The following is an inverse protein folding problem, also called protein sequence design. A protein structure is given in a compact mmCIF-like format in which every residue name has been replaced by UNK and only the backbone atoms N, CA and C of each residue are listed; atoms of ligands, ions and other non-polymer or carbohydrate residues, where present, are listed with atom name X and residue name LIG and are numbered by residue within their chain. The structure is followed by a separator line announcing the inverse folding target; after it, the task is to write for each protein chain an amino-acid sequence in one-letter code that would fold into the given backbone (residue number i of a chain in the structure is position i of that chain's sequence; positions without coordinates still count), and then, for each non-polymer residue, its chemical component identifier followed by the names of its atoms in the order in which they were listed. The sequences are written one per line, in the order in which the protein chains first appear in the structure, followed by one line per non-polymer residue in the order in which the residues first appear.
data_IF_702890623343
#
_entry.id   IF_702890623343
#
_cell.length_a   1.000
_cell.length_b   1.000
_cell.length_c   1.000
_cell.angle_alpha   90.00
_cell.angle_beta   90.00
_cell.angle_gamma   90.00
#
_symmetry.space_group_name_H-M   'P 1'
#
loop_
_entity.id
_entity.type
_entity.pdbx_description
1 polymer ?
#
# COMPACT_ATOMS: atom_id res chain seq x y z
N UNK A 1 -4.18 11.59 -1.28
CA UNK A 1 -3.06 11.04 -2.19
C UNK A 1 -2.54 10.00 -0.80
N UNK A 2 -2.27 10.06 0.48
CA UNK A 2 -2.16 8.74 1.43
C UNK A 2 -3.20 7.58 1.15
N UNK A 3 -4.30 8.01 1.01
CA UNK A 3 -5.87 6.95 1.13
C UNK A 3 -5.06 5.82 -0.39
N UNK A 4 -4.15 6.74 -1.32
CA UNK A 4 -4.01 5.99 -2.99
C UNK A 4 -2.67 4.88 -2.24
N UNK A 5 -2.22 5.38 -1.21
CA UNK A 5 -0.95 4.18 -1.37
C UNK A 5 -1.52 2.99 -0.39
N UNK A 6 -2.97 3.18 1.04
CA UNK A 6 -3.61 2.48 1.20
C UNK A 6 -4.34 1.24 0.63
N UNK A 7 -5.37 2.33 -0.18
CA UNK A 7 -5.99 1.20 -1.46
C UNK A 7 -6.06 1.15 -2.91
N UNK A 8 -4.14 1.00 -3.40
CA UNK A 8 -4.18 0.93 -4.12
C UNK A 8 -3.75 -0.88 -4.55
N UNK A 9 -2.71 -1.42 -3.01
CA UNK A 9 -2.28 -2.89 -3.32
C UNK A 9 -3.67 -3.21 -2.46
N UNK A 10 -4.62 -2.96 -1.74
CA UNK A 10 -5.96 -3.31 -1.48
C UNK A 10 -6.88 -3.90 -2.37
N UNK A 11 -7.34 -2.84 -3.81
CA UNK A 11 -7.69 -3.19 -5.07
C UNK A 11 -7.04 -3.97 -5.50
N UNK A 12 -5.63 -3.67 -6.36
CA UNK A 12 -4.84 -4.98 -6.02
C UNK A 12 -4.81 -6.71 -6.22
N UNK A 13 -4.82 -6.61 -4.38
CA UNK A 13 -5.71 -7.85 -3.70
C UNK A 13 -6.60 -8.25 -4.43
N UNK A 14 -7.69 -7.48 -4.43
CA UNK A 14 -8.85 -7.86 -4.92
C UNK A 14 -8.86 -7.96 -6.37
N UNK A 15 -8.47 -7.44 -7.37
CA UNK A 15 -8.42 -8.09 -8.60
C UNK A 15 -7.69 -9.20 -9.03
N UNK A 16 -6.63 -9.65 -7.96
CA UNK A 16 -5.91 -11.10 -7.92
C UNK A 16 -6.93 -12.25 -7.95
N UNK A 17 -8.42 -12.27 -7.37
CA UNK A 17 -9.02 -12.99 -6.84
C UNK A 17 -9.46 -13.23 -8.31
N UNK A 18 -10.15 -13.06 -8.90
CA UNK A 18 -10.64 -12.78 -10.57
C UNK A 18 -9.10 -13.18 -11.61
N UNK A 19 -8.08 -13.38 -11.44
CA UNK A 19 -6.85 -13.93 -12.14
C UNK A 19 -6.98 -15.43 -11.95
N UNK A 20 -7.19 -16.14 -12.86
CA UNK A 20 -6.91 -17.73 -12.47
C UNK A 20 -5.56 -18.04 -11.74
N UNK A 21 -5.64 -19.37 -11.37
CA UNK A 21 -4.29 -19.61 -10.30
C UNK A 21 -3.10 -20.10 -11.32
N UNK A 22 -3.54 -20.28 -12.45
CA UNK A 22 -2.57 -21.05 -13.33
C UNK A 22 -1.62 -20.02 -13.90
N UNK A 23 -2.30 -18.69 -13.94
CA UNK A 23 -1.72 -17.55 -14.69
C UNK A 23 -0.56 -17.38 -13.62
N UNK A 24 0.61 -17.57 -13.70
CA UNK A 24 1.30 -17.13 -12.82
C UNK A 24 2.32 -15.70 -13.37
N UNK A 25 2.45 -15.42 -14.07
CA UNK A 25 2.88 -14.48 -15.13
C UNK A 25 1.83 -13.04 -14.30
N UNK A 26 0.75 -13.15 -15.04
CA UNK A 26 -0.57 -12.05 -14.57
C UNK A 26 -0.04 -12.01 -12.81
N UNK A 27 -0.10 -12.72 -12.34
CA UNK A 27 0.17 -12.73 -10.67
C UNK A 27 1.40 -12.14 -10.20
N UNK A 28 2.45 -12.34 -10.91
CA UNK A 28 3.87 -11.94 -10.75
C UNK A 28 4.33 -10.10 -10.89
N UNK A 29 3.33 -9.74 -12.39
CA UNK A 29 3.04 -8.44 -12.72
C UNK A 29 2.11 -7.70 -12.35
N UNK A 30 0.96 -8.41 -11.46
CA UNK A 30 0.03 -7.56 -10.62
C UNK A 30 0.90 -7.42 -9.22
N UNK A 31 0.81 -8.10 -8.74
CA UNK A 31 1.77 -8.12 -7.16
C UNK A 31 3.11 -7.01 -7.36
N UNK A 32 4.16 -7.52 -7.62
CA UNK A 32 5.45 -6.34 -8.04
C UNK A 32 4.59 -5.15 -8.83
N UNK A 33 3.86 -4.58 -9.60
CA UNK A 33 3.16 -3.53 -9.97
C UNK A 33 2.53 -2.48 -9.00
N UNK A 34 1.44 -3.69 -8.09
CA UNK A 34 0.91 -2.49 -7.34
C UNK A 34 1.77 -2.19 -5.91
N UNK A 35 2.47 -3.28 -5.20
CA UNK A 35 3.77 -2.94 -4.04
C UNK A 35 4.44 -1.82 -5.09
N UNK A 36 4.82 -1.67 -6.42
CA UNK A 36 6.05 -0.86 -6.89
C UNK A 36 5.18 0.58 -6.62
N UNK A 37 3.96 1.09 -7.08
CA UNK A 37 3.27 1.78 -6.98
C UNK A 37 3.35 2.33 -5.87
N UNK A 38 2.76 1.55 -4.71
CA UNK A 38 2.68 2.18 -3.37
C UNK A 38 4.05 2.63 -2.79
N UNK A 39 5.19 2.14 -3.08
CA UNK A 39 6.49 2.46 -2.93
C UNK A 39 6.94 3.53 -3.88
N UNK A 40 7.04 3.86 -5.48
CA UNK A 40 7.04 4.72 -5.87
C UNK A 40 6.12 6.21 -5.27
N UNK A 41 5.01 5.75 -4.89
CA UNK A 41 4.30 6.94 -3.90
C UNK A 41 4.42 7.66 -2.68
N UNK A 42 5.25 6.36 -2.02
CA UNK A 42 5.78 6.96 -1.06
C UNK A 42 7.07 7.23 -0.65
N UNK A 43 7.78 7.13 -2.01
CA UNK A 43 8.84 8.23 -2.76
C UNK A 43 8.64 9.28 -2.93
N UNK A 44 7.65 9.55 -3.31
CA UNK A 44 7.29 11.07 -3.88
C UNK A 44 6.85 11.65 -2.38
N UNK A 45 5.61 10.82 -1.81
CA UNK A 45 5.72 11.37 0.03
C UNK A 45 7.01 12.07 0.27
N UNK A 46 8.01 11.77 0.64
CA UNK A 46 9.35 11.58 1.27
C UNK A 46 10.11 13.19 0.22
N UNK A 47 9.75 13.00 -1.10
CA UNK A 47 10.45 14.28 -1.24
C UNK A 47 9.22 15.80 -1.40
N UNK A 48 8.29 15.06 -1.05
CA UNK A 48 7.13 16.33 -0.99
C UNK A 48 6.85 16.68 0.40
N UNK A 49 7.44 16.04 1.11
CA UNK A 49 7.52 16.44 3.06
C UNK A 49 8.73 17.78 3.66
N UNK A 50 7.98 18.46 3.93
CA UNK A 50 8.24 19.76 4.41
C UNK A 50 8.96 19.47 5.82
N UNK A 51 10.79 19.48 6.10
CA UNK A 51 10.75 18.95 7.11
C UNK A 51 11.24 20.55 8.19
N UNK A 52 10.69 21.46 7.68
CA UNK A 52 10.84 22.71 8.65
C UNK A 52 9.35 22.76 9.20
N UNK A 53 8.40 21.94 8.78
CA UNK A 53 6.90 22.24 9.71
C UNK A 53 6.92 20.97 10.37
N UNK A 54 6.37 21.25 11.79
CA UNK A 54 6.31 20.35 12.39
C UNK A 54 4.99 19.59 12.69
N UNK A 55 3.99 20.52 11.76
CA UNK A 55 3.13 19.90 11.73
C UNK A 55 2.37 18.67 11.05
N UNK A 56 1.39 18.16 11.28
CA UNK A 56 0.71 16.92 10.50
C UNK A 56 0.66 17.29 8.80
N UNK A 57 0.95 16.42 7.93
CA UNK A 57 1.40 17.08 6.58
C UNK A 57 0.56 16.06 6.03
N UNK A 58 0.05 16.56 4.78
CA UNK A 58 -0.74 15.46 3.68
C UNK A 58 -1.82 15.19 4.05
N UNK A 59 -2.79 15.93 5.56
CA UNK A 59 -4.13 15.82 5.58
C UNK A 59 -5.13 15.36 5.03
N UNK A 60 -6.00 14.81 5.42
CA UNK A 60 -7.25 13.90 4.81
C UNK A 60 -7.92 13.98 5.84
N UNK A 61 -9.15 14.87 5.82
CA UNK A 61 -10.09 14.31 7.01
C UNK A 61 -11.54 13.97 6.28
N UNK A 62 -12.16 13.24 6.49
CA UNK A 62 -13.58 12.88 5.79
C UNK A 62 -14.40 12.06 7.00
N UNK A 63 -15.76 13.25 7.11
CA UNK A 63 -16.63 12.94 8.05
C UNK A 63 -17.06 11.39 8.12
N UNK A 64 -17.03 10.22 8.76
CA UNK A 64 -17.40 9.05 8.24
C UNK A 64 -18.77 8.98 8.95
N UNK A 65 -19.23 8.84 10.10
CA UNK A 65 -20.03 9.03 10.74
C UNK A 65 -20.43 10.25 11.69
N UNK A 66 -21.10 11.38 10.67
CA UNK A 66 -21.30 12.34 11.63
C UNK A 66 -21.83 12.49 12.75
N UNK A 67 -23.25 11.96 13.21
CA UNK A 67 -23.76 11.89 14.44
C UNK A 67 -23.35 11.02 15.37
N UNK A 68 -22.13 10.22 15.39
CA UNK A 68 -21.24 9.86 16.19
C UNK A 68 -19.68 10.38 16.65
N UNK A 69 -19.69 11.44 15.55
CA UNK A 69 -18.23 12.06 15.38
C UNK A 69 -17.47 11.37 15.20
N UNK A 70 -17.45 9.99 14.44
CA UNK A 70 -16.07 9.67 13.92
C UNK A 70 -15.73 10.14 12.68
N UNK A 71 -14.61 10.00 12.73
CA UNK A 71 -13.60 11.19 11.32
C UNK A 71 -12.50 9.90 10.44
N UNK A 72 -13.10 9.81 9.82
CA UNK A 72 -11.41 9.03 9.08
C UNK A 72 -10.45 10.54 8.56
N UNK A 73 -9.37 10.83 9.75
CA UNK A 73 -8.70 11.55 9.99
C UNK A 73 -6.80 10.98 9.90
N UNK A 74 -6.66 11.18 8.33
CA UNK A 74 -5.51 10.65 7.92
C UNK A 74 -4.28 11.97 7.24
N UNK A 75 -2.82 11.67 8.01
CA UNK A 75 -1.95 12.60 8.21
C UNK A 75 -0.71 11.78 8.23
N UNK A 76 0.52 12.62 7.90
CA UNK A 76 1.88 12.06 8.06
C UNK A 76 2.65 12.94 9.22
N UNK A 77 3.07 12.37 9.69
CA UNK A 77 4.60 13.01 10.69
C UNK A 77 5.64 12.22 10.38
N UNK A 78 7.00 13.01 10.66
CA UNK A 78 7.98 12.93 10.40
C UNK A 78 8.62 11.23 10.66
N UNK A 79 8.11 10.74 11.54
CA UNK A 79 8.25 9.29 11.78
C UNK A 79 7.78 8.16 11.37
N UNK A 80 5.85 9.07 10.96
CA UNK A 80 5.34 8.15 10.16
C UNK A 80 5.70 7.52 8.45
N UNK A 81 6.15 8.92 8.47
CA UNK A 81 6.79 8.94 7.32
C UNK A 81 8.41 7.84 6.59
N UNK A 82 8.52 7.78 7.51
CA UNK A 82 9.52 6.80 7.32
C UNK A 82 9.57 5.39 8.00
N UNK A 83 8.24 4.94 8.60
CA UNK A 83 7.55 3.66 8.43
C UNK A 83 6.74 3.40 7.30
N UNK A 84 5.85 4.38 6.71
CA UNK A 84 4.93 4.41 5.22
C UNK A 84 6.20 3.63 4.13
N UNK A 85 7.52 4.47 4.32
CA UNK A 85 8.45 4.05 3.30
C UNK A 85 8.78 2.90 3.55
N UNK A 86 8.86 2.18 4.90
CA UNK A 86 9.65 0.95 5.34
C UNK A 86 8.32 -0.02 5.11
N UNK A 87 7.50 0.24 5.35
CA UNK A 87 6.33 -1.19 4.98
C UNK A 87 6.47 -1.21 3.65
N UNK A 88 5.92 0.04 2.37
CA UNK A 88 5.83 -0.03 1.03
C UNK A 88 7.48 -1.08 0.59
N UNK A 89 8.54 -0.70 0.76
CA UNK A 89 9.88 -0.83 0.58
C UNK A 89 9.68 -2.53 0.65
N UNK A 90 9.42 -3.16 2.03
CA UNK A 90 9.28 -4.55 2.53
C UNK A 90 8.58 -5.10 2.01
N UNK A 91 7.05 -4.67 1.60
CA UNK A 91 5.90 -4.77 0.53
C UNK A 91 6.66 -5.28 -0.38
N UNK A 92 7.41 -4.78 -1.56
CA UNK A 92 7.50 -4.72 -2.32
C UNK A 92 8.64 -6.18 -2.52
N UNK A 93 9.48 -5.90 -1.54
CA UNK A 93 11.09 -6.97 -0.96
C UNK A 93 10.11 -8.49 -1.26
N UNK A 94 9.13 -8.94 -0.02
CA UNK A 94 8.56 -9.42 0.33
C UNK A 94 7.68 -10.29 -0.78
N UNK A 95 6.96 -9.56 -1.45
CA UNK A 95 6.32 -9.81 -3.14
C UNK A 95 6.69 -10.21 -4.39
N UNK A 96 8.79 -9.86 -4.21
CA UNK A 96 9.40 -10.16 -5.41
C UNK A 96 10.02 -11.72 -5.04
N UNK A 97 10.40 -12.31 -3.28
CA UNK A 97 10.90 -12.82 -2.57
C UNK A 97 9.45 -14.34 -3.22
N UNK A 98 8.49 -14.09 -2.58
CA UNK A 98 7.39 -14.94 -3.06
C UNK A 98 7.08 -15.72 -4.00
N UNK A 99 7.81 -15.46 -5.06
CA UNK A 99 7.77 -16.26 -6.00
C UNK A 99 8.54 -17.21 -6.08
N UNK A 100 9.26 -17.82 -5.05
CA UNK A 100 9.68 -18.78 -5.15
C UNK A 100 8.32 -20.15 -4.48
N UNK A 101 7.74 -19.43 -4.06
CA UNK A 101 6.22 -20.44 -3.47
C UNK A 101 5.67 -21.31 -4.79
N UNK A 102 5.69 -22.50 -4.86
CA UNK A 102 4.96 -23.31 -5.22
C UNK A 102 3.60 -23.70 -5.21
N UNK A 103 2.97 -23.69 -4.42
CA UNK A 103 1.55 -23.40 -4.24
C UNK A 103 0.91 -22.32 -3.69
N UNK A 104 -0.12 -22.13 -3.64
CA UNK A 104 -1.40 -21.19 -3.51
C UNK A 104 -0.83 -19.43 -3.53
N UNK A 105 0.74 -19.46 -4.91
CA UNK A 105 0.86 -17.91 -4.93
C UNK A 105 0.16 -16.95 -5.26
N UNK A 106 -1.02 -16.98 -6.06
CA UNK A 106 -2.29 -16.05 -5.90
C UNK A 106 -2.96 -15.80 -4.64
N UNK A 107 -3.28 -16.49 -3.91
CA UNK A 107 -3.56 -16.28 -2.22
C UNK A 107 -2.73 -15.63 -1.77
N UNK A 108 -1.25 -16.28 -1.27
CA UNK A 108 -0.20 -15.60 -0.95
C UNK A 108 0.39 -13.93 -2.12
N UNK A 109 0.34 -13.87 -2.67
CA UNK A 109 0.29 -12.41 -3.03
C UNK A 109 -1.03 -11.58 -2.49
N UNK A 110 -1.89 -12.23 -2.96
CA UNK A 110 -3.19 -11.55 -2.28
C UNK A 110 -3.47 -10.98 -0.89
N UNK A 111 -2.98 -11.70 -0.05
CA UNK A 111 -3.20 -11.62 1.27
C UNK A 111 -1.88 -11.26 1.52
N UNK A 112 -0.32 -10.47 0.82
CA UNK A 112 0.54 -9.96 1.23
C UNK A 112 0.26 -8.36 0.98
N UNK A 113 -0.34 -8.03 -0.36
CA UNK A 113 -0.82 -7.00 -0.88
C UNK A 113 -2.27 -6.45 -0.12
N UNK A 114 -2.84 -7.14 0.73
CA UNK A 114 -4.06 -6.75 1.23
C UNK A 114 -2.99 -6.39 3.27
N UNK A 115 -2.18 -6.68 3.48
CA UNK A 115 -1.31 -6.31 4.25
C UNK A 115 -0.42 -5.32 4.84
N UNK A 116 -0.18 -4.69 3.14
CA UNK A 116 1.07 -3.69 3.26
C UNK A 116 0.00 -2.53 3.41
#
# INVERSE_FOLDING_TARGET
MLSLIIFIPLVAALGLLMVSRENVAAIKIVGVGAAGASFALSLWLLFSFDTANPDMQFVQMFHWVPALHINYLLGVDGISLWMVMLTAFLGLIAIMFSFTQKEGLRNFVALMLALE
#
